data_IF_233065610219
#
_entry.id   IF_233065610219
#
_cell.length_a   1.000
_cell.length_b   1.000
_cell.length_c   1.000
_cell.angle_alpha   90.00
_cell.angle_beta   90.00
_cell.angle_gamma   90.00
#
_symmetry.space_group_name_H-M   'P 1'
#
loop_
_entity.id
_entity.type
_entity.pdbx_description
1 polymer ?
#
# COMPACT_ATOMS: atom_id res chain seq x y z
N UNK A 1 -8.42 -11.62 -27.12
CA UNK A 1 -9.37 -11.54 -25.96
C UNK A 1 -8.61 -11.28 -24.43
N UNK A 2 -8.56 -12.36 -24.45
CA UNK A 2 -7.83 -13.28 -22.88
C UNK A 2 -6.91 -12.27 -23.02
N UNK A 3 -5.69 -12.09 -23.67
CA UNK A 3 -4.28 -11.33 -22.82
C UNK A 3 -5.08 -10.20 -22.16
N UNK A 4 -5.96 -9.04 -23.08
CA UNK A 4 -6.69 -7.95 -22.22
C UNK A 4 -6.73 -8.01 -21.19
N UNK A 5 -7.48 -9.24 -21.01
CA UNK A 5 -8.34 -9.55 -19.70
C UNK A 5 -7.51 -9.40 -18.48
N UNK A 6 -6.38 -10.07 -19.21
CA UNK A 6 -4.77 -10.81 -18.22
C UNK A 6 -4.07 -9.14 -17.39
N UNK A 7 -4.24 -8.44 -18.68
CA UNK A 7 -3.35 -7.11 -18.19
C UNK A 7 -4.56 -5.78 -17.33
N UNK A 8 -5.67 -6.06 -17.77
CA UNK A 8 -6.43 -4.92 -17.14
C UNK A 8 -6.32 -5.66 -15.59
N UNK A 9 -6.54 -7.49 -15.37
CA UNK A 9 -6.54 -8.10 -14.36
C UNK A 9 -5.50 -7.43 -12.97
N UNK A 10 -4.33 -7.80 -14.02
CA UNK A 10 -3.10 -6.86 -12.82
C UNK A 10 -3.23 -6.15 -12.53
N UNK A 11 -3.37 -4.77 -13.14
CA UNK A 11 -3.73 -3.05 -13.05
C UNK A 11 -4.81 -3.37 -11.88
N UNK A 12 -6.62 -3.99 -12.00
CA UNK A 12 -7.15 -3.93 -10.68
C UNK A 12 -6.48 -4.76 -9.28
N UNK A 13 -5.91 -5.90 -9.72
CA UNK A 13 -5.47 -6.27 -8.30
C UNK A 13 -4.40 -5.47 -7.74
N UNK A 14 -3.26 -4.71 -8.43
CA UNK A 14 -2.24 -3.92 -7.75
C UNK A 14 -2.90 -2.55 -7.64
N UNK A 15 -4.04 -2.21 -8.19
CA UNK A 15 -4.73 -0.82 -7.46
C UNK A 15 -5.30 -1.25 -6.30
N UNK A 16 -5.91 -2.45 -6.22
CA UNK A 16 -6.95 -2.68 -5.23
C UNK A 16 -6.00 -3.34 -4.07
N UNK A 17 -4.71 -3.70 -3.98
CA UNK A 17 -3.52 -4.00 -2.88
C UNK A 17 -3.17 -2.70 -2.30
N UNK A 18 -3.09 -1.71 -3.19
CA UNK A 18 -2.38 -0.35 -2.41
C UNK A 18 -3.28 0.21 -2.13
N UNK A 19 -4.63 0.29 -2.55
CA UNK A 19 -5.57 1.03 -1.72
C UNK A 19 -6.18 0.61 -0.22
N UNK A 20 -6.56 -0.89 -0.12
CA UNK A 20 -6.35 -2.01 0.64
C UNK A 20 -5.52 -1.68 1.78
N UNK A 21 -4.45 -1.88 1.40
CA UNK A 21 -3.21 -1.35 2.26
C UNK A 21 -3.03 0.09 3.39
N UNK A 22 -3.43 1.22 2.53
CA UNK A 22 -3.70 2.49 2.58
C UNK A 22 -4.70 2.83 3.66
N UNK A 23 -5.98 2.50 3.25
CA UNK A 23 -7.63 2.11 3.74
C UNK A 23 -7.32 1.62 5.13
N UNK A 24 -6.84 0.59 4.92
CA UNK A 24 -6.42 -0.44 6.49
C UNK A 24 -5.85 0.57 7.35
N UNK A 25 -4.21 1.29 7.20
CA UNK A 25 -3.69 2.07 8.02
C UNK A 25 -4.42 3.28 8.20
N UNK A 26 -4.68 3.66 7.67
CA UNK A 26 -6.00 4.56 7.66
C UNK A 26 -7.27 4.79 8.77
N UNK A 27 -7.73 3.52 8.74
CA UNK A 27 -8.90 3.24 9.06
C UNK A 27 -8.24 2.69 10.85
N UNK A 28 -7.07 2.17 10.60
CA UNK A 28 -6.63 1.34 11.98
C UNK A 28 -6.30 2.73 12.92
N UNK A 29 -5.83 3.57 12.35
CA UNK A 29 -5.29 4.98 13.52
C UNK A 29 -6.52 5.68 13.54
N UNK A 30 -7.37 5.96 12.57
CA UNK A 30 -8.64 7.00 13.08
C UNK A 30 -9.63 5.99 14.13
N UNK A 31 -9.88 4.87 14.17
CA UNK A 31 -10.43 4.29 15.26
C UNK A 31 -9.64 4.03 16.42
N UNK A 32 -8.27 3.82 16.53
CA UNK A 32 -7.12 4.50 18.19
C UNK A 32 -7.27 5.74 18.73
N UNK A 33 -7.46 6.81 17.57
CA UNK A 33 -7.77 8.14 17.82
C UNK A 33 -9.11 8.53 18.74
N UNK A 34 -10.42 7.28 17.98
CA UNK A 34 -11.55 7.91 18.59
C UNK A 34 -11.42 6.74 20.24
N UNK A 35 -11.07 5.53 20.19
CA UNK A 35 -10.88 5.03 21.33
C UNK A 35 -9.72 5.76 22.41
N UNK A 36 -8.97 6.48 21.85
CA UNK A 36 -8.34 7.63 22.87
C UNK A 36 -9.07 8.65 23.59
N UNK A 37 -9.92 8.88 22.24
CA UNK A 37 -10.97 10.28 22.82
C UNK A 37 -11.78 9.47 23.99
N UNK A 38 -11.94 8.36 24.45
CA UNK A 38 -12.60 7.81 25.02
C UNK A 38 -12.43 7.49 26.87
N UNK A 39 -11.34 7.47 26.85
CA UNK A 39 -10.52 7.21 28.01
C UNK A 39 -9.64 8.42 28.61
N UNK A 40 -9.31 8.08 29.88
CA UNK A 40 -8.27 8.75 30.20
C UNK A 40 -7.04 8.94 30.13
N UNK A 41 -6.45 10.20 29.54
CA UNK A 41 -4.87 10.26 29.11
C UNK A 41 -3.91 9.46 30.36
N UNK A 42 -4.18 9.61 31.38
CA UNK A 42 -3.26 9.09 32.62
C UNK A 42 -3.78 8.84 33.63
N UNK A 43 -3.59 7.91 34.48
CA UNK A 43 -4.74 7.32 35.49
C UNK A 43 -3.60 7.21 37.19
N UNK A 44 -3.45 8.05 37.84
CA UNK A 44 -2.88 7.93 39.15
C UNK A 44 -3.55 7.52 40.52
N UNK A 45 -3.19 6.05 41.03
CA UNK A 45 -3.79 5.11 41.73
C UNK A 45 -3.21 5.63 43.10
N UNK A 46 -3.98 5.26 44.14
CA UNK A 46 -3.48 5.11 45.77
C UNK A 46 -2.82 6.01 46.30
N UNK A 47 -3.66 7.65 45.81
CA UNK A 47 -3.49 8.69 46.41
C UNK A 47 -3.93 9.29 47.45
N UNK A 48 -2.94 10.32 48.09
CA UNK A 48 -3.60 10.71 49.42
C UNK A 48 -4.26 11.77 49.21
N UNK A 49 -5.24 12.50 50.38
CA UNK A 49 -6.12 13.37 49.97
C UNK A 49 -4.97 14.70 49.57
N UNK A 50 -3.90 14.84 50.54
CA UNK A 50 -2.36 15.86 50.11
C UNK A 50 -2.19 16.15 48.18
N UNK A 51 -2.03 14.76 48.10
CA UNK A 51 -1.02 14.35 46.49
C UNK A 51 -2.45 15.09 45.70
N UNK A 52 -3.67 14.97 45.97
CA UNK A 52 -4.70 15.10 45.24
C UNK A 52 -5.06 17.08 45.03
N UNK A 53 -4.65 17.80 46.36
CA UNK A 53 -4.64 19.01 46.51
C UNK A 53 -3.37 19.79 46.23
N UNK A 54 -2.46 19.27 45.70
CA UNK A 54 -0.90 19.65 45.22
C UNK A 54 -1.42 19.10 43.81
N UNK A 55 -1.82 18.00 43.04
CA UNK A 55 -2.14 18.19 41.69
C UNK A 55 -3.48 19.11 41.03
N UNK A 56 -4.18 19.84 42.25
CA UNK A 56 -4.80 20.39 41.47
C UNK A 56 -4.16 21.63 41.17
N UNK A 57 -2.83 22.30 41.83
CA UNK A 57 -2.50 23.24 41.81
C UNK A 57 -1.28 23.00 40.70
N UNK A 58 -1.42 22.25 39.77
CA UNK A 58 -0.19 22.15 38.58
C UNK A 58 -1.26 22.65 37.51
N UNK A 59 -0.12 23.77 36.89
CA UNK A 59 -0.37 24.35 35.80
C UNK A 59 -0.17 23.43 34.21
N UNK A 60 0.15 22.22 34.57
CA UNK A 60 0.28 21.14 33.31
C UNK A 60 -1.12 20.57 33.16
N UNK A 61 -1.68 20.85 34.35
CA UNK A 61 -3.19 19.80 33.88
C UNK A 61 -4.13 20.48 33.87
N UNK A 62 -4.80 20.31 33.02
CA UNK A 62 -6.56 20.61 32.25
C UNK A 62 -7.52 20.46 32.79
N UNK A 63 -7.87 18.73 33.05
CA UNK A 63 -8.73 18.78 33.93
C UNK A 63 -8.05 17.20 35.02
N UNK A 64 -9.22 17.02 36.26
CA UNK A 64 -8.92 16.37 37.13
C UNK A 64 -9.96 15.66 37.40
N UNK A 65 -10.48 14.75 37.56
CA UNK A 65 -11.32 13.32 37.96
C UNK A 65 -11.17 12.78 39.06
N UNK A 66 -11.01 12.75 40.29
CA UNK A 66 -10.73 11.92 41.14
C UNK A 66 -12.21 11.18 41.57
N UNK A 67 -11.59 9.81 41.80
CA UNK A 67 -12.58 8.70 42.24
C UNK A 67 -12.28 8.07 43.90
N UNK A 68 -13.12 7.91 44.37
CA UNK A 68 -12.64 7.86 46.18
C UNK A 68 -12.47 5.65 45.90
N UNK A 69 -11.92 5.55 46.67
CA UNK A 69 -11.54 4.04 46.21
C UNK A 69 -11.20 3.39 47.95
N UNK A 70 -11.27 2.24 48.36
CA UNK A 70 -10.62 1.89 49.36
C UNK A 70 -9.45 1.50 49.89
N UNK A 71 -8.49 2.28 48.94
CA UNK A 71 -6.87 2.25 49.89
C UNK A 71 -6.99 4.12 49.26
N UNK A 72 -7.56 4.85 48.40
CA UNK A 72 -7.12 6.12 48.75
C UNK A 72 -7.95 6.83 47.83
N UNK A 73 -7.46 7.28 46.69
CA UNK A 73 -7.96 8.05 45.54
C UNK A 73 -7.11 8.13 44.31
N UNK A 74 -8.02 7.53 43.42
CA UNK A 74 -7.45 7.12 42.37
C UNK A 74 -7.95 8.85 41.45
N UNK A 75 -7.18 9.50 40.45
CA UNK A 75 -7.00 10.71 39.93
C UNK A 75 -6.75 10.02 38.80
N UNK A 76 -7.76 11.02 37.56
CA UNK A 76 -8.09 10.55 35.77
C UNK A 76 -7.34 11.82 35.86
N UNK A 77 -6.13 12.14 34.57
CA UNK A 77 -5.72 13.39 34.66
C UNK A 77 -5.92 13.68 32.87
N UNK A 78 -6.01 14.80 33.08
CA UNK A 78 -5.70 15.33 31.40
C UNK A 78 -4.56 16.40 31.50
N UNK A 79 -3.59 16.35 30.60
CA UNK A 79 -2.89 17.74 30.54
C UNK A 79 -3.19 18.05 29.45
N UNK A 80 -2.81 19.46 29.94
CA UNK A 80 -3.06 20.76 28.84
C UNK A 80 -1.70 20.62 27.35
N UNK A 81 -3.02 20.79 26.58
CA UNK A 81 -1.82 20.89 25.03
C UNK A 81 -1.00 19.22 24.64
N UNK A 82 -1.46 18.33 25.66
CA UNK A 82 -1.22 17.00 25.39
C UNK A 82 -1.03 16.15 23.73
N UNK A 83 -2.05 16.68 22.99
CA UNK A 83 -2.49 16.39 21.16
C UNK A 83 -1.19 17.00 20.69
N UNK A 84 -0.54 18.06 21.13
CA UNK A 84 0.25 18.86 20.45
C UNK A 84 2.12 18.33 21.02
N UNK A 85 1.99 17.45 21.68
CA UNK A 85 3.37 17.17 22.46
C UNK A 85 3.49 16.08 21.40
N UNK A 86 5.00 15.59 21.50
CA UNK A 86 5.31 14.29 21.06
C UNK A 86 5.35 13.12 22.37
N UNK A 87 5.40 11.80 21.73
CA UNK A 87 5.29 10.59 22.74
C UNK A 87 5.93 10.72 23.80
N UNK A 88 7.39 11.36 23.30
CA UNK A 88 7.94 11.63 24.44
C UNK A 88 7.99 12.92 25.55
N UNK A 89 7.72 13.35 24.76
CA UNK A 89 7.43 14.72 25.39
C UNK A 89 6.30 14.05 26.50
N UNK A 90 5.22 14.19 26.04
CA UNK A 90 3.83 13.49 27.22
C UNK A 90 4.53 12.80 28.35
N UNK A 91 4.98 11.40 27.74
CA UNK A 91 5.68 10.47 28.94
C UNK A 91 6.62 11.18 29.71
N UNK A 92 7.52 12.31 29.69
CA UNK A 92 8.81 13.45 30.29
C UNK A 92 7.92 13.67 30.71
N UNK A 93 6.64 14.18 30.74
CA UNK A 93 5.63 15.55 31.02
C UNK A 93 4.78 14.40 32.80
N UNK A 94 4.22 13.72 32.24
CA UNK A 94 3.78 12.45 32.99
C UNK A 94 5.34 11.82 34.15
N UNK A 95 6.49 11.70 33.48
CA UNK A 95 7.29 11.13 34.48
C UNK A 95 7.80 12.02 35.53
N UNK A 96 8.01 13.61 35.15
CA UNK A 96 8.13 14.55 36.18
C UNK A 96 6.79 14.77 36.80
N UNK A 97 5.52 15.33 36.88
CA UNK A 97 4.56 14.97 37.72
C UNK A 97 4.74 14.02 38.69
N UNK A 98 4.52 12.50 38.04
CA UNK A 98 4.73 11.82 39.48
C UNK A 98 5.90 11.37 40.26
N UNK A 99 6.74 11.85 39.52
CA UNK A 99 8.45 12.37 40.31
C UNK A 99 8.31 13.36 41.26
N UNK A 100 7.33 14.40 41.19
CA UNK A 100 7.32 15.44 41.86
C UNK A 100 6.55 15.19 42.78
N UNK A 101 5.99 14.92 43.01
CA UNK A 101 4.56 14.44 43.97
C UNK A 101 4.73 12.75 44.70
N UNK A 102 6.21 12.06 43.99
CA UNK A 102 6.02 11.13 44.37
C UNK A 102 4.72 9.69 44.46
N UNK A 103 4.81 10.03 43.47
CA UNK A 103 3.50 8.97 42.92
C UNK A 103 3.74 8.05 42.18
N UNK A 104 3.80 6.59 42.72
CA UNK A 104 4.47 5.29 42.10
C UNK A 104 3.74 4.41 41.15
N UNK A 105 2.19 4.20 41.59
CA UNK A 105 1.34 3.83 40.60
C UNK A 105 0.70 4.72 39.58
N UNK A 106 1.19 4.47 38.46
CA UNK A 106 0.54 5.32 37.40
C UNK A 106 0.43 4.31 36.14
N UNK A 107 -0.81 4.26 35.68
CA UNK A 107 -1.13 3.57 33.80
C UNK A 107 -1.00 4.87 33.38
N UNK A 108 -0.88 4.83 31.83
CA UNK A 108 -0.65 5.47 31.20
C UNK A 108 -1.97 4.89 29.98
N UNK A 109 -2.55 5.89 29.16
CA UNK A 109 -3.35 5.66 28.18
C UNK A 109 -2.36 5.21 26.72
N UNK A 110 -2.25 3.51 26.21
CA UNK A 110 -1.06 3.62 25.77
C UNK A 110 -1.66 4.06 24.20
N UNK A 111 -3.14 4.01 24.11
CA UNK A 111 -3.76 3.91 22.68
C UNK A 111 -3.42 5.04 22.53
N UNK A 112 -3.41 6.45 23.41
CA UNK A 112 -3.50 7.83 23.69
C UNK A 112 -1.93 8.44 23.02
N UNK A 113 -0.95 7.70 24.03
CA UNK A 113 0.53 7.63 23.53
C UNK A 113 0.43 7.70 21.94
N UNK A 114 -0.06 6.25 21.76
CA UNK A 114 -0.03 6.03 20.43
C UNK A 114 -0.35 6.83 18.99
N UNK A 115 -1.41 7.71 19.79
CA UNK A 115 -1.92 8.71 18.61
C UNK A 115 -1.68 10.02 18.60
N UNK A 116 -0.26 10.31 19.47
CA UNK A 116 0.66 11.39 19.60
C UNK A 116 1.60 11.31 18.53
N UNK A 117 1.66 12.47 18.09
CA UNK A 117 3.06 12.96 16.88
C UNK A 117 4.40 12.18 17.60
N UNK A 118 4.71 10.84 16.71
CA UNK A 118 5.71 10.44 17.20
C UNK A 118 7.06 10.78 15.87
N UNK A 119 7.99 11.89 16.53
CA UNK A 119 9.13 12.19 16.03
C UNK A 119 9.63 12.60 14.79
N UNK A 120 8.31 12.64 13.65
CA UNK A 120 8.73 12.82 12.19
C UNK A 120 8.43 11.87 11.68
N UNK A 121 8.70 11.75 10.11
CA UNK A 121 8.36 10.82 8.78
C UNK A 121 9.32 9.75 9.13
N UNK A 122 10.30 9.66 10.12
CA UNK A 122 11.60 8.52 10.02
C UNK A 122 11.08 7.64 11.33
N UNK A 123 9.65 7.82 12.24
CA UNK A 123 9.31 6.81 12.55
C UNK A 123 9.32 5.77 12.05
N UNK A 124 9.75 4.18 13.45
CA UNK A 124 10.00 3.19 13.04
C UNK A 124 8.62 2.30 12.02
N UNK A 125 7.94 2.75 12.80
CA UNK A 125 6.72 2.47 11.84
C UNK A 125 6.45 2.62 10.79
N UNK A 126 6.23 4.37 10.75
CA UNK A 126 6.17 4.59 8.84
C UNK A 126 7.13 3.96 7.91
N UNK A 127 8.49 3.98 8.45
CA UNK A 127 9.26 3.68 7.57
C UNK A 127 8.94 2.45 6.88
N UNK A 128 8.44 1.28 7.74
CA UNK A 128 8.21 -0.14 7.87
C UNK A 128 7.16 -0.28 7.20
N UNK A 129 5.87 0.46 7.07
CA UNK A 129 4.83 1.13 5.94
C UNK A 129 5.13 1.63 4.91
N UNK A 130 6.12 2.66 4.94
CA UNK A 130 6.42 2.89 3.43
C UNK A 130 7.75 2.15 2.56
N UNK A 131 8.24 1.01 3.78
CA UNK A 131 9.12 -0.09 2.56
C UNK A 131 7.76 -1.01 1.98
N UNK A 132 6.94 -1.61 2.92
CA UNK A 132 5.84 -2.04 2.53
C UNK A 132 5.22 -1.80 1.05
N UNK A 133 4.72 -0.35 1.03
CA UNK A 133 3.69 0.55 -0.10
C UNK A 133 5.09 0.61 -0.96
N UNK A 134 6.70 1.05 -1.07
CA UNK A 134 7.29 0.55 -2.06
C UNK A 134 7.62 -0.57 -2.63
N UNK A 135 7.74 -1.86 -1.62
CA UNK A 135 7.68 -3.47 -2.02
C UNK A 135 6.30 -3.67 -3.29
N UNK A 136 5.40 -3.43 -2.75
CA UNK A 136 4.08 -3.30 -3.63
C UNK A 136 4.22 -2.86 -4.84
N UNK A 137 4.84 -1.75 -4.90
CA UNK A 137 5.13 -0.69 -6.27
C UNK A 137 5.64 -1.34 -7.30
N UNK A 138 7.02 -1.74 -6.47
CA UNK A 138 7.89 -2.57 -7.13
C UNK A 138 6.95 -3.85 -8.09
N UNK A 139 6.92 -4.38 -6.87
CA UNK A 139 6.22 -6.19 -7.67
C UNK A 139 5.48 -5.88 -8.76
N UNK A 140 4.05 -5.08 -8.49
CA UNK A 140 3.72 -4.37 -9.08
C UNK A 140 3.74 -3.58 -10.59
N UNK A 141 4.70 -2.74 -10.82
CA UNK A 141 5.86 -2.21 -12.05
C UNK A 141 6.38 -3.73 -12.78
N UNK A 142 7.01 -4.61 -11.92
CA UNK A 142 7.51 -5.83 -12.64
C UNK A 142 6.07 -6.15 -13.18
N UNK A 143 5.36 -6.98 -12.62
CA UNK A 143 4.24 -7.87 -13.10
C UNK A 143 3.53 -6.87 -14.53
N UNK A 144 3.58 -5.76 -14.27
CA UNK A 144 2.68 -5.01 -15.04
C UNK A 144 4.00 -5.21 -16.26
N UNK A 145 4.95 -4.64 -16.22
CA UNK A 145 6.38 -5.08 -17.25
C UNK A 145 6.49 -6.30 -18.15
N UNK A 146 6.30 -7.05 -17.01
CA UNK A 146 6.47 -8.58 -17.73
C UNK A 146 5.14 -9.03 -18.78
N UNK A 147 3.49 -8.86 -18.01
CA UNK A 147 2.21 -8.92 -18.68
C UNK A 147 2.46 -7.88 -20.17
N UNK A 148 2.61 -6.49 -20.39
CA UNK A 148 2.80 -5.76 -21.34
C UNK A 148 3.88 -5.95 -21.96
N UNK A 149 4.95 -7.10 -21.57
CA UNK A 149 5.88 -7.20 -22.40
C UNK A 149 5.52 -8.22 -23.13
N UNK A 150 5.01 -9.11 -22.80
CA UNK A 150 4.26 -10.47 -23.59
C UNK A 150 3.45 -10.20 -24.22
N UNK A 151 2.49 -8.85 -24.20
CA UNK A 151 1.12 -8.67 -24.76
C UNK A 151 1.88 -7.66 -26.03
N UNK A 152 2.71 -7.35 -26.23
CA UNK A 152 3.81 -6.44 -27.26
C UNK A 152 4.27 -7.34 -28.01
N UNK A 153 5.05 -8.28 -27.50
CA UNK A 153 5.74 -9.45 -27.99
C UNK A 153 5.15 -10.29 -29.03
N UNK A 154 3.99 -10.63 -28.28
CA UNK A 154 2.67 -11.56 -29.09
C UNK A 154 1.76 -10.39 -30.41
N UNK A 155 1.90 -9.08 -30.21
CA UNK A 155 1.53 -8.46 -31.48
C UNK A 155 2.60 -7.54 -31.95
N UNK A 156 3.79 -8.06 -32.05
CA UNK A 156 4.87 -7.69 -32.56
C UNK A 156 4.51 -8.36 -34.80
N UNK A 157 3.97 -9.43 -34.57
CA UNK A 157 3.67 -9.56 -36.26
C UNK A 157 2.37 -8.99 -36.88
N UNK A 158 1.47 -8.66 -36.16
CA UNK A 158 -0.05 -7.42 -36.47
C UNK A 158 0.96 -6.46 -36.78
N UNK A 159 1.47 -6.03 -36.22
CA UNK A 159 2.58 -4.74 -36.74
C UNK A 159 3.37 -4.77 -37.63
N UNK A 160 3.90 -5.69 -37.62
CA UNK A 160 4.86 -5.67 -39.03
C UNK A 160 3.48 -6.12 -40.23
N UNK A 161 2.74 -6.53 -40.00
CA UNK A 161 1.83 -6.73 -41.02
C UNK A 161 1.01 -5.44 -41.06
N UNK A 162 0.85 -4.55 -40.39
CA UNK A 162 0.48 -3.05 -40.99
C UNK A 162 1.64 -2.14 -41.71
N UNK A 163 2.47 -2.09 -40.80
CA UNK A 163 3.93 -1.83 -41.77
C UNK A 163 3.78 -1.86 -43.21
N UNK A 164 4.58 -2.99 -43.08
CA UNK A 164 3.95 -3.60 -44.85
C UNK A 164 2.78 -2.68 -45.45
N UNK A 165 1.26 -2.07 -44.98
CA UNK A 165 0.65 -1.40 -45.66
C UNK A 165 0.73 -0.09 -45.72
N UNK A 166 1.68 0.35 -44.85
CA UNK A 166 2.13 1.99 -44.96
C UNK A 166 2.27 2.56 -43.51
N UNK A 167 1.76 1.59 -42.34
CA UNK A 167 1.98 2.56 -41.30
C UNK A 167 2.92 2.55 -40.65
N UNK A 168 3.11 4.19 -40.12
CA UNK A 168 4.74 4.65 -39.33
C UNK A 168 4.78 3.93 -37.73
N UNK A 169 5.97 3.99 -37.44
CA UNK A 169 6.12 3.70 -36.32
C UNK A 169 5.20 4.89 -35.23
N UNK A 170 5.46 6.01 -35.65
CA UNK A 170 4.98 6.73 -34.67
C UNK A 170 3.17 6.39 -34.37
N UNK A 171 2.51 5.74 -35.77
CA UNK A 171 1.05 5.66 -35.58
C UNK A 171 1.29 4.11 -34.95
N UNK A 172 2.14 3.25 -34.71
CA UNK A 172 2.28 2.16 -33.83
C UNK A 172 2.56 2.41 -32.44
N UNK A 173 3.10 3.86 -31.89
CA UNK A 173 3.41 4.20 -30.84
C UNK A 173 1.75 4.73 -30.34
N UNK A 174 0.92 5.65 -30.97
CA UNK A 174 -0.45 5.74 -30.88
C UNK A 174 -1.16 4.38 -30.72
N UNK A 175 -0.97 3.58 -30.80
CA UNK A 175 -1.78 1.98 -30.89
C UNK A 175 -1.54 2.15 -29.66
N UNK A 176 -0.66 1.70 -29.14
CA UNK A 176 0.20 1.23 -27.87
C UNK A 176 -0.29 1.77 -26.58
N UNK A 177 0.27 3.32 -26.78
CA UNK A 177 0.00 4.30 -25.75
C UNK A 177 -1.97 4.46 -25.72
N UNK A 178 -2.76 4.15 -26.81
CA UNK A 178 -3.99 4.37 -26.72
C UNK A 178 -4.92 3.42 -25.67
N UNK A 179 -4.35 1.76 -26.37
CA UNK A 179 -4.29 0.73 -25.49
C UNK A 179 -3.92 1.06 -23.68
N UNK A 180 -3.14 1.43 -23.50
CA UNK A 180 -2.80 1.49 -22.10
C UNK A 180 -3.46 2.49 -21.52
N UNK A 181 -4.09 3.32 -22.14
CA UNK A 181 -5.02 4.46 -21.62
C UNK A 181 -6.28 4.10 -21.28
N UNK A 182 -6.41 2.92 -22.59
CA UNK A 182 -7.80 2.66 -21.70
C UNK A 182 -8.06 1.64 -20.71
N UNK A 183 -7.42 0.81 -20.85
CA UNK A 183 -6.93 -0.24 -19.31
C UNK A 183 -6.70 0.45 -18.09
N UNK A 184 -5.88 1.73 -17.97
CA UNK A 184 -5.62 2.01 -17.26
C UNK A 184 -6.99 2.53 -16.75
N UNK A 185 -7.71 3.41 -17.26
CA UNK A 185 -9.27 4.10 -17.14
C UNK A 185 -10.19 2.99 -16.85
N UNK A 186 -9.97 1.81 -17.09
CA UNK A 186 -10.77 0.83 -16.73
C UNK A 186 -10.51 0.30 -15.46
N UNK A 187 -9.31 -0.30 -15.50
CA UNK A 187 -8.36 -0.96 -14.35
C UNK A 187 -8.50 -0.36 -13.01
N UNK A 188 -7.94 0.68 -13.10
CA UNK A 188 -7.81 1.78 -12.29
C UNK A 188 -9.11 2.04 -11.20
N UNK A 189 -10.43 2.66 -11.82
CA UNK A 189 -11.58 2.49 -10.60
C UNK A 189 -12.32 1.46 -10.27
N UNK A 190 -11.85 0.18 -11.23
CA UNK A 190 -12.25 -1.15 -10.11
C UNK A 190 -11.74 -1.52 -9.56
N UNK A 191 -9.94 -1.22 -9.82
CA UNK A 191 -9.19 -1.56 -8.34
C UNK A 191 -9.31 -0.82 -7.01
N UNK A 192 -9.73 0.49 -7.21
CA UNK A 192 -9.76 1.63 -6.12
C UNK A 192 -11.31 1.18 -5.83
N UNK A 193 -12.30 0.78 -6.25
CA UNK A 193 -13.80 0.80 -5.50
C UNK A 193 -13.78 -1.13 -4.99
N UNK A 194 -12.66 -1.55 -5.16
CA UNK A 194 -12.49 -3.80 -4.88
C UNK A 194 -11.61 -3.40 -3.27
N UNK A 195 -10.87 -2.47 -3.75
CA UNK A 195 -9.62 -2.41 -2.56
C UNK A 195 -10.25 -1.51 -1.75
N UNK A 196 -11.13 -0.21 -2.10
CA UNK A 196 -11.70 0.63 -1.03
C UNK A 196 -12.58 -0.15 0.19
N UNK A 197 -13.66 -1.06 -1.02
CA UNK A 197 -14.51 -1.94 -0.34
C UNK A 197 -13.81 -2.86 0.98
N UNK A 198 -13.22 -3.20 0.26
CA UNK A 198 -12.34 -4.44 1.05
C UNK A 198 -11.46 -3.94 2.38
N UNK A 199 -11.02 -2.59 2.33
CA UNK A 199 -10.52 -1.48 3.23
C UNK A 199 -11.64 -1.28 4.24
N UNK A 200 -12.99 -1.16 3.87
CA UNK A 200 -13.94 -0.81 4.70
C UNK A 200 -14.61 -1.81 5.47
N UNK A 201 -14.33 -3.11 4.92
CA UNK A 201 -14.81 -4.54 5.55
C UNK A 201 -14.07 -4.72 6.64
N UNK A 202 -12.55 -4.04 6.92
CA UNK A 202 -11.85 -4.74 7.61
C UNK A 202 -11.56 -3.61 8.65
N UNK A 203 -11.81 -2.26 8.19
CA UNK A 203 -11.88 -1.16 9.76
C UNK A 203 -13.15 -0.61 9.19
N UNK A 204 -14.55 -0.90 9.55
CA UNK A 204 -15.48 -0.20 9.38
C UNK A 204 -15.69 0.92 9.83
N UNK A 205 -15.15 0.39 11.56
CA UNK A 205 -15.35 1.61 12.38
C UNK A 205 -14.11 3.31 12.25
N UNK A 206 -13.08 3.10 11.87
CA UNK A 206 -12.03 3.59 11.36
C UNK A 206 -12.49 4.71 9.63
N UNK A 207 -13.41 4.17 9.11
CA UNK A 207 -13.40 4.80 7.59
C UNK A 207 -13.89 6.48 7.35
N UNK A 208 -13.03 7.02 6.84
CA UNK A 208 -13.15 8.60 6.58
C UNK A 208 -12.87 8.61 4.58
N UNK A 209 -14.19 8.80 4.51
CA UNK A 209 -15.23 9.38 2.99
C UNK A 209 -13.27 10.29 2.68
N UNK A 210 -13.15 11.35 3.53
CA UNK A 210 -12.16 12.13 2.51
C UNK A 210 -11.15 11.74 2.31
N UNK A 211 -10.58 10.93 3.45
CA UNK A 211 -9.14 9.90 2.66
C UNK A 211 -9.15 9.36 1.96
N UNK A 212 -10.46 8.32 1.86
CA UNK A 212 -10.42 7.57 0.98
C UNK A 212 -10.43 8.52 -0.70
N UNK A 213 -10.80 9.35 -0.80
CA UNK A 213 -11.24 10.02 -2.09
C UNK A 213 -9.19 10.76 -2.44
N UNK A 214 -8.76 11.40 -1.17
CA UNK A 214 -7.81 11.69 -1.16
C UNK A 214 -6.90 10.38 -1.64
N UNK A 215 -6.51 9.62 -1.01
CA UNK A 215 -5.53 8.50 -1.34
C UNK A 215 -5.82 7.79 -2.63
N UNK A 216 -7.34 7.72 -3.37
CA UNK A 216 -7.35 7.06 -4.81
C UNK A 216 -6.97 8.04 -5.44
N UNK A 217 -7.01 9.31 -5.29
CA UNK A 217 -5.91 10.05 -6.18
C UNK A 217 -5.03 9.92 -6.74
N UNK A 218 -3.68 10.23 -5.66
CA UNK A 218 -2.79 9.85 -5.69
C UNK A 218 -2.55 8.60 -5.94
N UNK A 219 -2.90 7.49 -5.61
CA UNK A 219 -2.95 5.89 -5.88
C UNK A 219 -3.04 5.63 -7.57
N UNK A 220 -4.06 6.35 -8.18
CA UNK A 220 -4.09 6.41 -9.57
C UNK A 220 -3.37 7.83 -10.52
N UNK A 221 -2.76 8.41 -9.82
CA UNK A 221 -1.81 8.75 -10.32
C UNK A 221 -0.72 8.00 -10.26
N UNK A 222 -0.02 7.75 -9.02
CA UNK A 222 0.89 6.34 -8.89
C UNK A 222 1.14 4.95 -9.92
N UNK A 223 -0.09 4.59 -10.06
CA UNK A 223 -0.40 3.20 -11.04
C UNK A 223 -0.51 4.17 -11.99
N UNK A 224 -0.97 4.83 -12.48
CA UNK A 224 -0.55 5.93 -13.98
C UNK A 224 0.74 5.72 -14.30
N UNK A 225 1.61 6.60 -13.49
CA UNK A 225 2.92 6.41 -14.08
C UNK A 225 3.90 4.98 -13.94
N UNK A 226 3.73 4.23 -12.88
CA UNK A 226 4.01 2.98 -13.36
C UNK A 226 3.84 2.07 -14.76
N UNK A 227 2.56 2.25 -15.00
CA UNK A 227 2.34 1.57 -15.94
C UNK A 227 2.78 2.24 -17.12
N UNK A 228 3.07 3.59 -17.37
CA UNK A 228 3.83 4.79 -18.22
C UNK A 228 4.59 4.05 -18.60
N UNK A 229 6.06 3.80 -17.33
CA UNK A 229 7.23 3.61 -17.10
C UNK A 229 7.59 2.31 -17.11
N UNK A 230 6.72 1.32 -17.46
CA UNK A 230 7.05 -0.36 -17.38
C UNK A 230 6.48 -0.43 -18.71
N UNK A 231 5.33 0.57 -19.67
CA UNK A 231 5.70 -0.20 -21.06
C UNK A 231 6.60 0.81 -22.39
N UNK A 232 7.48 1.42 -21.67
CA UNK A 232 8.34 2.54 -22.10
C UNK A 232 9.48 1.48 -22.78
N UNK A 233 9.91 0.20 -22.32
CA UNK A 233 11.03 -0.32 -22.88
C UNK A 233 10.16 -1.54 -23.69
N UNK A 234 9.22 -2.36 -23.56
CA UNK A 234 8.46 -2.87 -24.69
C UNK A 234 7.79 -2.46 -26.01
N UNK A 235 7.86 -0.86 -25.91
CA UNK A 235 7.01 -0.41 -27.11
C UNK A 235 8.54 -0.04 -28.19
N UNK A 236 9.81 0.45 -27.13
CA UNK A 236 10.66 0.57 -28.18
C UNK A 236 11.17 -0.99 -28.56
N UNK A 237 11.30 -1.81 -28.14
CA UNK A 237 11.50 -3.52 -28.58
C UNK A 237 10.62 -3.55 -29.83
N UNK A 238 9.24 -2.96 -29.79
CA UNK A 238 8.30 -3.44 -30.85
C UNK A 238 8.31 -2.57 -31.89
N UNK A 239 8.68 -1.89 -31.61
CA UNK A 239 9.17 -0.53 -33.06
C UNK A 239 10.59 -0.91 -33.61
N UNK A 240 11.55 -1.56 -32.78
CA UNK A 240 12.92 -1.68 -33.17
C UNK A 240 12.99 -2.68 -34.45
N UNK A 241 11.98 -4.35 -34.17
CA UNK A 241 11.51 -5.03 -35.14
C UNK A 241 11.56 -4.52 -36.76
N UNK A 242 12.35 -5.09 -37.68
CA UNK A 242 11.50 -4.79 -38.90
C UNK A 242 10.79 -5.49 -39.42
N UNK A 243 10.23 -4.78 -40.71
CA UNK A 243 8.91 -5.86 -40.73
C UNK A 243 9.36 -7.24 -41.80
N UNK A 244 10.41 -7.16 -42.67
CA UNK A 244 11.00 -8.54 -42.49
C UNK A 244 11.62 -9.53 -41.57
N UNK A 245 11.93 -9.06 -40.74
CA UNK A 245 12.15 -9.77 -39.20
C UNK A 245 10.62 -10.64 -38.77
N UNK A 246 9.76 -9.76 -38.70
CA UNK A 246 8.70 -9.99 -38.20
C UNK A 246 7.77 -11.38 -38.76
N UNK A 247 8.18 -11.66 -40.05
CA UNK A 247 7.95 -12.50 -41.32
C UNK A 247 8.66 -13.63 -40.85
N UNK A 248 9.93 -13.48 -40.55
CA UNK A 248 10.79 -14.97 -40.22
C UNK A 248 10.90 -15.45 -38.59
N UNK A 249 10.13 -14.38 -37.42
CA UNK A 249 10.31 -14.75 -36.47
C UNK A 249 9.08 -15.82 -36.19
N UNK A 250 8.18 -16.29 -37.64
CA UNK A 250 7.14 -17.72 -37.48
C UNK A 250 7.69 -18.48 -38.01
N UNK A 251 8.67 -18.47 -38.91
CA UNK A 251 9.32 -19.59 -39.67
C UNK A 251 9.90 -20.55 -38.92
N UNK A 252 10.95 -20.09 -37.77
CA UNK A 252 11.85 -20.69 -36.61
C UNK A 252 11.13 -21.49 -36.30
N UNK A 253 9.10 -20.88 -35.87
CA UNK A 253 8.54 -21.51 -34.37
C UNK A 253 7.60 -23.46 -35.75
N UNK A 254 7.80 -23.04 -36.89
CA UNK A 254 7.25 -24.18 -37.44
C UNK A 254 7.99 -25.04 -38.00
N UNK A 255 9.30 -24.63 -37.94
CA UNK A 255 10.72 -25.73 -38.45
C UNK A 255 10.97 -26.37 -37.76
N UNK A 256 10.22 -26.97 -36.97
CA UNK A 256 10.40 -27.94 -36.00
C UNK A 256 10.21 -29.48 -37.01
N UNK A 257 11.45 -28.95 -37.64
CA UNK A 257 11.26 -30.50 -38.66
C UNK A 257 10.40 -31.96 -37.64
N UNK A 258 9.55 -32.36 -37.96
CA UNK A 258 8.76 -33.80 -37.60
C UNK A 258 10.16 -34.73 -38.27
N UNK A 259 11.42 -34.38 -37.43
CA UNK A 259 11.91 -36.10 -37.68
C UNK A 259 11.31 -36.81 -37.12
N UNK A 260 10.89 -37.84 -38.06
CA UNK A 260 10.59 -38.89 -37.74
C UNK A 260 11.35 -39.73 -37.19
N UNK A 261 12.07 -39.46 -35.61
CA UNK A 261 12.32 -40.67 -34.91
C UNK A 261 11.51 -41.35 -34.26
N UNK A 262 11.72 -42.53 -34.32
CA UNK A 262 10.69 -43.51 -33.47
C UNK A 262 10.46 -43.23 -31.77
N UNK A 263 9.29 -43.54 -31.72
CA UNK A 263 8.61 -43.40 -30.44
C UNK A 263 9.53 -43.90 -29.52
N UNK A 264 10.47 -43.69 -28.64
CA UNK A 264 10.94 -43.99 -27.50
C UNK A 264 10.26 -43.48 -26.58
N UNK A 265 9.47 -44.79 -25.58
CA UNK A 265 8.88 -44.10 -24.77
C UNK A 265 9.56 -43.49 -23.73
N UNK A 266 9.73 -42.50 -23.38
CA UNK A 266 10.20 -41.83 -22.48
C UNK A 266 9.55 -41.65 -20.98
N UNK A 267 10.23 -41.89 -20.08
CA UNK A 267 9.50 -42.43 -18.96
C UNK A 267 9.34 -41.16 -18.20
N UNK A 268 8.69 -40.82 -17.31
CA UNK A 268 8.05 -39.44 -16.84
C UNK A 268 9.22 -38.83 -16.03
N UNK A 269 10.39 -39.70 -15.68
CA UNK A 269 11.59 -38.76 -15.39
C UNK A 269 12.05 -38.27 -16.13
N UNK A 270 12.37 -39.20 -17.24
CA UNK A 270 13.27 -38.36 -18.32
C UNK A 270 12.51 -36.84 -18.95
N UNK A 271 11.24 -36.75 -18.70
CA UNK A 271 10.80 -35.64 -18.99
C UNK A 271 11.09 -34.65 -18.41
N UNK A 272 10.97 -35.28 -17.27
CA UNK A 272 11.08 -34.10 -15.96
C UNK A 272 12.98 -33.49 -15.74
N UNK A 273 13.46 -34.08 -16.33
CA UNK A 273 15.15 -33.52 -16.72
C UNK A 273 15.20 -33.07 -17.91
N UNK A 274 14.52 -33.04 -18.47
CA UNK A 274 14.42 -32.14 -19.80
C UNK A 274 13.84 -30.22 -19.79
N UNK A 275 13.42 -31.05 -19.01
CA UNK A 275 12.27 -29.36 -18.21
C UNK A 275 13.22 -28.50 -17.23
N UNK A 276 14.43 -29.31 -16.60
CA UNK A 276 15.37 -27.94 -15.57
C UNK A 276 16.74 -27.83 -16.47
N UNK A 277 16.87 -28.10 -17.71
CA UNK A 277 17.72 -27.83 -18.74
C UNK A 277 17.24 -26.61 -19.84
#
# INVERSE_FOLDING_TARGET
>A
RVKKVFSLTTIVFATALLMMLIMFESGYETTKDRMAEGQPQVVFYDLSQQQIELLYSEENIESIKVTETENGYDASITIVDATKMTQYGFSSAVDNISSKYDIHHVTRNDLFIDSLPNGGLLNQKNMVLMGVAIFIIIVSALVIYNVFYLSVVNQVRQFGQLRTVGMTQQQTKKIIRYERKILCRIGVPIGLLIGGLAGYLLQPDGWDWIAAVFWGIIISLIINFVVKVSLNRPTKIALSISPILSSKYMMERFDCKVTNKEKRKLSSLGLAIISIT
#
